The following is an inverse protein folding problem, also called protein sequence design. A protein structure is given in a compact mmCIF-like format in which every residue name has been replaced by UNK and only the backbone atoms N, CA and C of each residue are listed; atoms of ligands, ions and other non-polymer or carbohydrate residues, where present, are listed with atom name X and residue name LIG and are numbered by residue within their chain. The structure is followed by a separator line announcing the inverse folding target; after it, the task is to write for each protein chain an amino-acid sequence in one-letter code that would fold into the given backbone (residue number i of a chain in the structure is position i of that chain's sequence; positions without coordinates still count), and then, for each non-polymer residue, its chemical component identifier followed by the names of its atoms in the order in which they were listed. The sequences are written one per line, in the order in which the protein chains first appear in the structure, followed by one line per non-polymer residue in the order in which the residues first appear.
data_IF_990929217661
#
_entry.id   IF_990929217661
#
_cell.length_a   1.000
_cell.length_b   1.000
_cell.length_c   1.000
_cell.angle_alpha   90.00
_cell.angle_beta   90.00
_cell.angle_gamma   90.00
#
_symmetry.space_group_name_H-M   'P 1'
#
loop_
_entity.id
_entity.type
_entity.pdbx_description
1 polymer ?
#
# COMPACT_ATOMS: atom_id res chain seq x y z
N UNK A 1 -93.00 46.35 -32.48
CA UNK A 1 -92.68 45.30 -31.16
C UNK A 1 -91.29 44.83 -30.74
N UNK A 2 -90.88 44.97 -29.87
CA UNK A 2 -89.61 43.76 -29.29
C UNK A 2 -88.62 43.51 -30.39
N UNK A 3 -87.35 44.63 -29.90
CA UNK A 3 -86.40 44.15 -30.54
C UNK A 3 -85.14 43.38 -29.56
N UNK A 4 -84.39 41.99 -30.25
CA UNK A 4 -83.81 41.43 -29.22
C UNK A 4 -82.34 41.86 -29.40
N UNK A 5 -81.76 42.38 -28.96
CA UNK A 5 -80.43 43.08 -29.27
C UNK A 5 -79.39 41.95 -28.38
N UNK A 6 -78.65 40.94 -28.99
CA UNK A 6 -77.66 40.05 -29.64
C UNK A 6 -77.02 40.45 -28.89
N UNK A 7 -75.90 40.34 -27.93
CA UNK A 7 -74.55 40.86 -27.27
C UNK A 7 -73.95 39.60 -27.41
N UNK A 8 -72.49 39.88 -28.29
CA UNK A 8 -71.82 38.66 -28.48
C UNK A 8 -70.70 38.80 -27.68
N UNK A 9 -70.00 38.09 -26.30
CA UNK A 9 -69.09 37.60 -25.90
C UNK A 9 -67.96 37.24 -27.02
N UNK A 10 -66.38 37.98 -27.12
CA UNK A 10 -65.26 37.48 -27.54
C UNK A 10 -64.86 36.85 -26.12
N UNK A 11 -64.48 36.11 -26.44
CA UNK A 11 -63.51 34.68 -25.40
C UNK A 11 -62.15 34.90 -26.16
N UNK A 12 -60.82 35.88 -24.86
CA UNK A 12 -59.39 35.68 -24.70
C UNK A 12 -59.54 34.73 -24.44
N UNK A 13 -58.11 33.71 -25.52
CA UNK A 13 -57.66 32.79 -25.48
C UNK A 13 -56.54 33.45 -24.71
N UNK A 14 -56.19 33.38 -23.66
CA UNK A 14 -54.93 33.27 -22.43
C UNK A 14 -54.44 32.43 -22.80
N UNK A 15 -52.61 32.29 -24.09
CA UNK A 15 -51.67 31.27 -23.92
C UNK A 15 -51.03 31.43 -22.73
N UNK A 16 -51.31 30.05 -21.96
CA UNK A 16 -49.99 30.05 -21.13
C UNK A 16 -48.68 29.56 -21.62
N UNK A 17 -47.74 30.43 -21.55
CA UNK A 17 -46.65 29.86 -21.99
C UNK A 17 -46.31 29.12 -20.64
N UNK A 18 -45.62 27.40 -20.75
CA UNK A 18 -44.74 26.85 -20.03
C UNK A 18 -43.57 27.25 -20.29
N UNK A 19 -43.01 27.29 -19.61
CA UNK A 19 -41.71 27.61 -19.23
C UNK A 19 -40.88 26.20 -18.75
N UNK A 20 -40.50 25.60 -19.77
CA UNK A 20 -39.70 24.18 -19.36
C UNK A 20 -38.39 24.76 -18.65
N UNK A 21 -38.16 24.64 -17.54
CA UNK A 21 -36.86 24.78 -16.67
C UNK A 21 -36.04 23.14 -17.25
N UNK A 22 -34.92 23.61 -17.98
CA UNK A 22 -34.23 22.56 -18.36
C UNK A 22 -33.23 22.11 -16.94
N UNK A 23 -33.94 21.01 -16.20
CA UNK A 23 -32.29 20.94 -15.54
C UNK A 23 -31.41 19.88 -15.93
N UNK A 24 -30.33 20.64 -16.09
CA UNK A 24 -29.23 20.67 -16.44
C UNK A 24 -28.78 19.48 -15.20
N UNK A 25 -28.74 17.89 -16.03
CA UNK A 25 -28.00 16.70 -15.14
C UNK A 25 -26.27 17.15 -15.65
N UNK A 26 -25.66 17.89 -14.28
CA UNK A 26 -24.37 18.10 -14.52
C UNK A 26 -23.74 16.71 -13.81
N UNK A 27 -23.35 15.76 -15.24
CA UNK A 27 -22.90 14.85 -15.05
C UNK A 27 -21.03 15.21 -14.38
N UNK A 28 -20.90 15.27 -13.12
CA UNK A 28 -19.73 14.60 -12.75
C UNK A 28 -19.07 14.27 -13.23
N UNK A 29 -18.07 14.75 -13.54
CA UNK A 29 -17.17 13.79 -14.49
C UNK A 29 -15.88 13.02 -12.67
N UNK A 30 -15.60 11.71 -13.01
CA UNK A 30 -15.50 11.20 -12.37
C UNK A 30 -13.84 11.64 -12.47
N UNK A 31 -12.62 12.06 -11.26
CA UNK A 31 -11.52 12.46 -11.19
C UNK A 31 -10.50 11.02 -12.19
N UNK A 32 -10.08 12.03 -12.62
CA UNK A 32 -8.80 10.73 -13.56
C UNK A 32 -8.29 10.21 -12.29
N UNK A 33 -7.82 8.93 -13.35
CA UNK A 33 -7.17 7.84 -12.19
C UNK A 33 -5.96 8.66 -11.58
N UNK A 34 -5.04 9.75 -12.13
CA UNK A 34 -3.97 9.71 -11.43
C UNK A 34 -4.09 10.63 -10.17
N UNK A 35 -5.60 11.43 -10.20
CA UNK A 35 -5.65 12.28 -8.98
C UNK A 35 -6.41 11.56 -8.37
N UNK A 36 -6.69 9.93 -8.54
CA UNK A 36 -7.67 9.20 -7.12
C UNK A 36 -6.18 8.26 -6.45
N UNK A 37 -5.27 8.23 -7.34
CA UNK A 37 -3.61 7.84 -7.20
C UNK A 37 -3.30 8.42 -6.19
N UNK A 38 -3.06 10.11 -6.12
CA UNK A 38 -2.69 11.27 -5.76
C UNK A 38 -3.04 11.19 -4.09
N UNK A 39 -4.73 11.24 -4.50
CA UNK A 39 -5.71 11.52 -3.03
C UNK A 39 -5.18 9.80 -2.71
N UNK A 40 -5.41 9.00 -2.90
CA UNK A 40 -5.15 7.66 -1.80
C UNK A 40 -3.30 7.78 -0.97
N UNK A 41 -2.87 8.82 -1.46
CA UNK A 41 -1.33 8.73 -0.94
C UNK A 41 -1.09 9.69 0.27
N UNK A 42 -2.38 10.86 0.28
CA UNK A 42 -2.33 11.83 1.28
C UNK A 42 -3.10 11.37 2.55
N UNK A 43 -4.02 10.42 2.47
CA UNK A 43 -5.04 9.75 3.44
C UNK A 43 -4.23 8.35 4.08
N UNK A 44 -3.50 7.35 3.30
CA UNK A 44 -3.28 6.25 3.74
C UNK A 44 -2.60 6.39 4.92
N UNK A 45 -2.77 5.38 5.95
CA UNK A 45 -1.92 5.20 6.95
C UNK A 45 -0.42 4.54 6.68
N UNK A 46 0.59 4.31 7.54
CA UNK A 46 1.47 4.24 7.35
C UNK A 46 1.62 2.62 7.06
N UNK A 47 1.08 1.60 7.93
CA UNK A 47 0.06 0.37 7.44
C UNK A 47 -0.06 0.35 6.13
N UNK A 48 -0.84 0.52 5.52
CA UNK A 48 -1.39 0.51 4.11
C UNK A 48 -0.39 0.89 3.37
N UNK A 49 0.40 1.90 3.47
CA UNK A 49 1.58 2.30 2.46
C UNK A 49 2.64 1.15 2.66
N UNK A 50 2.93 0.69 3.84
CA UNK A 50 3.80 -0.17 3.88
C UNK A 50 3.74 -1.82 3.43
N UNK A 51 1.56 -1.75 3.56
CA UNK A 51 1.07 -3.17 2.51
C UNK A 51 1.30 -2.82 1.67
N UNK A 52 0.87 -1.92 0.90
CA UNK A 52 0.87 -1.69 -0.53
C UNK A 52 2.06 -1.62 -1.31
N UNK A 53 3.25 -1.00 -0.62
CA UNK A 53 4.05 -1.46 -1.69
C UNK A 53 5.07 -3.25 -1.23
N UNK A 54 4.49 -3.54 -0.59
CA UNK A 54 5.21 -5.03 -0.58
C UNK A 54 3.98 -5.73 -1.33
N UNK A 55 2.61 -5.29 -1.40
CA UNK A 55 2.04 -6.31 -2.38
C UNK A 55 2.04 -5.83 -4.01
N UNK A 56 2.81 -4.72 -4.07
CA UNK A 56 2.99 -4.45 -5.84
C UNK A 56 4.09 -5.47 -6.22
N UNK A 57 4.77 -5.75 -5.89
CA UNK A 57 6.04 -6.30 -5.98
C UNK A 57 5.93 -8.48 -6.00
N UNK A 58 5.15 -8.32 -4.93
CA UNK A 58 4.07 -9.34 -4.77
C UNK A 58 3.86 -9.64 -5.96
N UNK A 59 2.47 -8.94 -6.31
CA UNK A 59 1.69 -9.14 -7.27
C UNK A 59 2.51 -9.24 -9.24
N UNK A 60 3.90 -8.54 -8.98
CA UNK A 60 4.85 -8.20 -10.35
C UNK A 60 5.47 -9.76 -10.50
N UNK A 61 5.64 -10.51 -8.87
CA UNK A 61 6.00 -12.12 -8.91
C UNK A 61 5.16 -13.39 -8.67
N UNK A 62 3.97 -13.20 -9.11
CA UNK A 62 2.78 -13.94 -8.97
C UNK A 62 2.39 -14.89 -7.65
N UNK A 63 2.80 -13.54 -6.19
CA UNK A 63 2.67 -14.05 -5.07
C UNK A 63 1.67 -13.58 -4.84
N UNK A 64 0.44 -14.51 -3.49
CA UNK A 64 -0.65 -13.55 -3.19
C UNK A 64 -0.35 -12.35 -2.40
N UNK A 65 -0.87 -11.54 -2.09
CA UNK A 65 -1.17 -10.70 -1.08
C UNK A 65 -1.03 -10.88 -0.07
N UNK A 66 0.23 -10.29 0.80
CA UNK A 66 0.05 -10.11 2.37
C UNK A 66 -0.97 -9.46 2.93
N UNK A 67 -1.68 -9.78 4.39
CA UNK A 67 -2.37 -9.24 4.72
C UNK A 67 -1.76 -8.80 5.86
N UNK A 68 -2.08 -7.64 6.43
CA UNK A 68 -1.22 -6.96 7.98
C UNK A 68 -1.82 -7.90 8.87
N UNK A 69 -0.91 -7.86 10.31
CA UNK A 69 -0.99 -8.47 11.65
C UNK A 69 -0.55 -7.57 12.35
N UNK A 70 -1.39 -7.16 13.03
CA UNK A 70 -1.15 -6.11 14.40
C UNK A 70 -0.28 -6.74 15.31
N UNK A 71 -0.13 -8.01 15.55
CA UNK A 71 0.37 -8.26 16.40
C UNK A 71 2.42 -8.61 15.98
N UNK A 72 2.15 -9.17 14.84
CA UNK A 72 3.62 -8.60 13.66
C UNK A 72 3.98 -7.65 14.17
N UNK A 73 3.28 -6.62 13.86
CA UNK A 73 4.00 -4.88 14.20
C UNK A 73 3.89 -4.33 15.60
N UNK A 74 3.25 -5.01 16.70
CA UNK A 74 3.45 -4.77 17.88
C UNK A 74 4.91 -5.43 18.12
N UNK A 75 5.18 -6.64 17.65
CA UNK A 75 6.54 -7.25 17.87
C UNK A 75 7.49 -6.26 17.16
N UNK A 76 6.94 -6.38 16.16
CA UNK A 76 8.55 -5.11 15.28
C UNK A 76 8.51 -4.31 15.93
N UNK A 77 7.09 -3.41 16.61
CA UNK A 77 7.76 -1.85 17.51
C UNK A 77 8.29 -2.19 18.96
N UNK A 78 8.64 -3.29 19.32
CA UNK A 78 9.00 -3.62 20.82
C UNK A 78 10.73 -3.69 20.59
N UNK A 79 11.11 -4.22 19.21
CA UNK A 79 12.43 -4.00 18.78
C UNK A 79 13.18 -3.01 18.48
N UNK A 80 12.57 -1.74 18.29
CA UNK A 80 12.99 -0.69 17.93
C UNK A 80 14.08 0.50 18.93
N UNK A 81 14.01 0.09 20.35
CA UNK A 81 14.53 0.86 21.02
C UNK A 81 15.65 0.12 21.35
N UNK A 82 15.89 -1.80 21.08
CA UNK A 82 17.11 -2.59 20.93
C UNK A 82 17.82 -1.60 19.38
N UNK A 83 17.47 -1.81 18.41
CA UNK A 83 18.38 -0.96 17.03
C UNK A 83 18.59 0.19 17.32
N UNK A 84 17.76 1.13 18.12
CA UNK A 84 18.53 2.59 18.39
C UNK A 84 19.50 2.44 19.38
N UNK A 85 19.36 1.20 20.19
CA UNK A 85 20.82 1.62 21.63
C UNK A 85 21.98 0.88 21.29
N UNK A 86 21.87 -0.02 19.94
CA UNK A 86 23.07 -0.77 19.02
C UNK A 86 23.37 0.28 18.15
N UNK A 87 22.66 1.21 17.56
CA UNK A 87 23.18 1.88 16.59
C UNK A 87 23.47 1.61 15.30
N UNK A 88 23.27 0.41 14.75
CA UNK A 88 23.40 -0.11 13.92
C UNK A 88 22.24 -1.02 13.27
N UNK A 89 21.82 -1.92 12.22
CA UNK A 89 20.99 -2.71 11.71
C UNK A 89 21.61 -4.13 12.13
N UNK A 90 20.81 -4.80 13.13
CA UNK A 90 21.06 -5.99 14.03
C UNK A 90 19.47 -7.10 13.91
N UNK A 91 19.69 -8.32 13.31
CA UNK A 91 18.41 -8.75 13.88
C UNK A 91 18.05 -9.01 14.89
N UNK A 92 17.15 -9.32 15.36
CA UNK A 92 16.32 -10.09 16.79
C UNK A 92 16.80 -11.87 16.68
N UNK A 93 17.03 -12.02 18.33
CA UNK A 93 17.28 -13.07 17.79
C UNK A 93 16.34 -13.78 17.57
N UNK A 94 16.53 -15.11 16.93
CA UNK A 94 15.37 -16.04 16.90
C UNK A 94 14.52 -16.89 17.47
N UNK A 95 15.23 -16.85 18.77
CA UNK A 95 14.14 -17.17 19.96
C UNK A 95 13.04 -16.65 20.47
N UNK A 96 13.60 -14.70 19.99
CA UNK A 96 12.01 -13.74 20.30
C UNK A 96 11.03 -13.55 19.19
N UNK A 97 11.14 -14.89 18.16
CA UNK A 97 10.76 -14.85 16.81
C UNK A 97 10.21 -15.72 16.26
N UNK A 98 9.68 -16.83 17.28
CA UNK A 98 9.35 -18.40 16.90
C UNK A 98 8.83 -17.95 15.39
N UNK A 99 9.09 -18.78 14.62
CA UNK A 99 8.15 -18.91 12.98
C UNK A 99 8.09 -17.96 12.20
N UNK A 100 8.55 -16.94 12.21
CA UNK A 100 8.87 -15.30 11.64
C UNK A 100 10.41 -15.15 11.16
N UNK A 101 9.81 -14.32 9.78
CA UNK A 101 11.07 -13.79 9.34
C UNK A 101 11.09 -12.16 9.52
N UNK A 102 12.42 -11.54 9.44
CA UNK A 102 12.29 -9.96 10.03
C UNK A 102 13.27 -9.64 8.73
N UNK A 103 12.80 -8.62 8.00
CA UNK A 103 13.58 -7.31 7.70
C UNK A 103 13.83 -5.90 8.48
N UNK A 104 15.18 -5.18 7.69
CA UNK A 104 15.30 -4.27 8.48
C UNK A 104 15.88 -3.00 7.29
N UNK A 105 15.65 -1.97 7.93
CA UNK A 105 16.42 -0.96 7.20
C UNK A 105 16.50 0.25 8.36
N UNK A 106 17.58 0.76 7.69
CA UNK A 106 17.77 2.05 8.47
C UNK A 106 18.25 3.17 7.40
N UNK A 107 17.86 4.68 7.53
CA UNK A 107 18.73 5.71 6.90
C UNK A 107 18.43 6.74 8.15
N UNK A 108 18.46 8.18 7.20
CA UNK A 108 18.50 9.42 8.30
C UNK A 108 17.13 9.78 8.63
N UNK A 109 16.99 10.22 9.96
CA UNK A 109 15.52 10.76 10.39
C UNK A 109 14.75 11.29 9.64
N UNK A 110 13.31 10.97 9.01
CA UNK A 110 12.63 11.78 8.53
C UNK A 110 13.10 12.22 7.02
N UNK A 111 13.63 11.55 6.52
CA UNK A 111 14.62 11.63 5.49
C UNK A 111 14.03 11.09 3.77
N UNK A 112 13.18 9.65 4.61
CA UNK A 112 12.65 8.73 3.81
C UNK A 112 11.28 8.66 3.73
N UNK A 113 10.63 8.58 2.87
CA UNK A 113 9.51 7.86 2.93
C UNK A 113 8.75 6.63 2.78
N UNK A 114 7.74 6.03 3.41
CA UNK A 114 7.42 4.40 3.79
C UNK A 114 8.13 3.25 2.42
N UNK A 115 7.39 3.76 1.68
CA UNK A 115 7.73 3.03 -0.24
C UNK A 115 9.34 3.17 0.06
N UNK A 116 10.17 4.45 0.18
CA UNK A 116 11.38 4.13 -0.50
C UNK A 116 11.93 3.27 0.97
N UNK A 117 11.51 3.04 1.73
CA UNK A 117 12.41 1.93 2.96
C UNK A 117 11.95 0.67 2.43
N UNK A 118 11.02 0.48 2.16
CA UNK A 118 10.47 -0.86 1.30
C UNK A 118 11.34 -0.97 -0.04
N UNK A 119 11.20 0.15 -0.85
CA UNK A 119 11.97 0.40 -1.60
C UNK A 119 13.28 0.33 -1.91
N UNK A 120 14.17 -0.02 -0.91
CA UNK A 120 15.51 -0.77 -0.98
C UNK A 120 15.50 -2.03 -0.89
N UNK A 121 14.86 -2.91 0.09
CA UNK A 121 14.51 -3.94 -0.54
C UNK A 121 14.36 -4.91 -1.30
N UNK A 122 13.14 -3.97 -2.33
CA UNK A 122 13.00 -4.45 -3.57
C UNK A 122 13.74 -3.96 -4.91
N UNK A 123 14.45 -2.97 -4.51
CA UNK A 123 15.65 -3.05 -5.54
C UNK A 123 17.12 -4.17 -5.98
N UNK A 124 16.80 -5.34 -4.18
CA UNK A 124 17.76 -6.13 -4.88
C UNK A 124 17.16 -6.92 -5.60
N UNK A 125 16.13 -6.84 -6.37
CA UNK A 125 15.65 -8.07 -7.59
C UNK A 125 16.32 -7.76 -8.69
N UNK A 126 17.16 -7.16 -8.93
CA UNK A 126 18.46 -6.86 -9.93
C UNK A 126 19.28 -7.74 -9.85
N UNK A 127 19.65 -8.26 -8.59
CA UNK A 127 20.27 -9.21 -8.47
C UNK A 127 19.55 -10.80 -8.33
N UNK A 128 18.61 -10.95 -8.39
CA UNK A 128 17.46 -11.97 -7.91
C UNK A 128 17.75 -12.69 -9.26
N UNK A 129 18.07 -14.46 -8.99
CA UNK A 129 17.91 -15.43 -10.31
C UNK A 129 17.04 -16.22 -9.46
N UNK A 130 16.05 -17.03 -10.51
CA UNK A 130 15.21 -18.01 -10.01
C UNK A 130 15.77 -19.08 -10.10
N UNK A 131 14.98 -19.40 -8.79
CA UNK A 131 15.98 -20.95 -8.04
C UNK A 131 15.50 -21.33 -7.05
N UNK A 132 16.33 -22.35 -6.38
CA UNK A 132 15.87 -22.99 -5.02
C UNK A 132 16.81 -22.35 -3.97
N UNK A 133 16.42 -21.37 -3.05
CA UNK A 133 16.82 -20.70 -1.84
C UNK A 133 17.99 -22.00 -1.59
N UNK A 134 19.12 -21.70 -1.06
CA UNK A 134 19.63 -19.82 -0.84
C UNK A 134 20.37 -19.43 -2.44
N UNK A 135 20.26 -20.37 -3.45
CA UNK A 135 21.00 -20.15 -4.82
C UNK A 135 20.33 -19.48 -5.51
N UNK A 136 19.74 -18.39 -5.31
CA UNK A 136 19.18 -17.50 -5.66
C UNK A 136 19.64 -16.07 -6.19
N UNK A 137 20.67 -15.66 -6.20
CA UNK A 137 21.29 -14.39 -6.24
C UNK A 137 22.75 -14.61 -7.67
N UNK A 138 22.69 -13.59 -8.33
CA UNK A 138 23.33 -13.17 -9.64
C UNK A 138 25.22 -12.85 -9.00
N UNK A 139 24.71 -12.42 -7.62
CA UNK A 139 26.30 -12.01 -7.16
C UNK A 139 27.11 -13.64 -6.32
N UNK A 140 26.37 -14.39 -6.12
CA UNK A 140 26.41 -15.65 -5.23
C UNK A 140 26.41 -15.98 -4.02
N UNK A 141 26.28 -14.80 -3.91
CA UNK A 141 25.61 -14.54 -2.02
C UNK A 141 24.16 -14.13 -1.99
N UNK A 142 23.84 -14.98 -1.36
CA UNK A 142 22.21 -15.17 -1.07
C UNK A 142 21.96 -13.84 -0.35
N UNK A 143 22.57 -13.29 0.33
CA UNK A 143 22.21 -12.14 1.44
C UNK A 143 21.99 -10.79 0.57
N UNK A 144 22.57 -10.65 -0.62
CA UNK A 144 21.94 -9.56 -1.44
C UNK A 144 20.95 -9.39 -2.45
N UNK A 145 19.81 -10.57 -1.96
CA UNK A 145 18.70 -10.30 -2.53
C UNK A 145 17.51 -11.21 -1.32
N UNK A 146 18.56 -11.46 -0.23
CA UNK A 146 17.39 -12.13 1.10
C UNK A 146 16.18 -10.70 1.44
N UNK A 147 16.45 -9.53 1.75
CA UNK A 147 14.76 -8.69 1.88
C UNK A 147 13.92 -8.97 0.66
N UNK A 148 14.60 -8.67 -0.31
CA UNK A 148 13.42 -9.03 -1.15
C UNK A 148 12.67 -10.55 -1.67
N UNK A 149 13.54 -11.78 -1.61
CA UNK A 149 12.94 -12.79 -1.53
C UNK A 149 12.29 -13.08 -0.49
N UNK A 150 12.35 -12.60 0.80
CA UNK A 150 11.31 -12.41 1.89
C UNK A 150 9.97 -11.78 1.64
N UNK A 151 10.44 -10.61 0.48
CA UNK A 151 9.01 -9.90 0.30
C UNK A 151 7.87 -10.63 -0.46
N UNK A 152 8.30 -11.29 -1.61
CA UNK A 152 7.98 -11.99 -2.51
C UNK A 152 7.53 -13.97 -2.02
N UNK A 153 8.45 -13.72 -1.21
CA UNK A 153 8.31 -15.10 -0.31
C UNK A 153 6.61 -15.82 -0.47
N UNK A 154 6.33 -17.12 -1.61
CA UNK A 154 4.51 -17.73 -1.73
C UNK A 154 3.99 -17.89 -0.09
N UNK A 155 5.00 -18.52 0.16
CA UNK A 155 4.57 -19.36 2.00
C UNK A 155 4.12 -18.46 3.14
N UNK A 156 4.68 -16.85 2.72
CA UNK A 156 4.39 -16.03 3.60
C UNK A 156 3.26 -15.19 2.99
N UNK A 157 2.29 -15.29 4.49
CA UNK A 157 1.03 -14.97 4.63
C UNK A 157 0.53 -13.31 4.69
N UNK A 158 1.52 -13.02 6.01
CA UNK A 158 1.17 -11.85 6.68
C UNK A 158 2.21 -11.20 6.86
N UNK A 159 2.07 -10.02 7.08
CA UNK A 159 3.26 -9.23 7.30
C UNK A 159 2.80 -8.01 8.49
N UNK A 160 3.65 -7.65 9.81
CA UNK A 160 3.56 -6.56 10.24
C UNK A 160 4.80 -5.71 10.55
N UNK A 161 4.60 -4.42 10.25
CA UNK A 161 6.00 -3.19 10.11
C UNK A 161 5.88 -2.66 11.21
N UNK A 162 6.93 -1.85 11.81
CA UNK A 162 6.83 -0.88 12.80
C UNK A 162 8.01 0.25 12.11
N UNK A 163 7.93 1.44 12.20
CA UNK A 163 9.32 2.75 12.08
C UNK A 163 9.16 2.85 13.68
N UNK A 164 11.02 2.59 14.29
CA UNK A 164 11.27 3.51 15.58
C UNK A 164 11.86 4.34 14.90
N UNK A 165 12.49 5.73 15.51
CA UNK A 165 12.85 7.21 15.28
C UNK A 165 13.82 7.25 16.87
N UNK A 166 15.01 7.52 16.11
CA UNK A 166 15.66 8.14 17.10
C UNK A 166 15.73 9.53 17.01
N UNK A 167 17.13 9.81 17.56
CA UNK A 167 17.74 11.86 17.54
C UNK A 167 18.11 11.64 16.32
N UNK A 168 18.87 10.37 15.43
CA UNK A 168 19.32 10.35 14.00
C UNK A 168 18.76 10.13 13.07
N UNK A 169 18.25 8.57 13.46
CA UNK A 169 18.03 7.90 12.11
C UNK A 169 16.32 7.13 12.61
N UNK A 170 16.05 6.91 11.27
CA UNK A 170 14.52 5.80 11.21
C UNK A 170 14.81 4.86 10.83
N UNK A 171 13.88 3.41 11.88
CA UNK A 171 14.61 2.10 11.32
C UNK A 171 13.37 1.39 11.11
N UNK A 172 12.84 1.18 9.87
CA UNK A 172 11.59 0.26 9.72
C UNK A 172 12.14 -1.23 9.90
N UNK A 173 11.34 -1.63 10.77
CA UNK A 173 11.26 -3.56 10.83
C UNK A 173 10.07 -4.19 10.33
N UNK A 174 10.24 -4.50 9.57
CA UNK A 174 9.25 -5.66 9.42
C UNK A 174 9.41 -7.39 9.74
N UNK A 175 8.32 -7.76 10.30
CA UNK A 175 8.06 -9.22 10.62
C UNK A 175 6.92 -10.06 9.98
N UNK A 176 7.32 -11.08 9.31
CA UNK A 176 6.71 -12.36 8.44
C UNK A 176 6.07 -13.12 9.21
N UNK A 177 5.12 -13.76 8.85
CA UNK A 177 4.28 -14.90 8.92
C UNK A 177 3.93 -15.60 8.14
N UNK A 178 3.91 -16.96 7.99
CA UNK A 178 5.29 -17.74 8.02
C UNK A 178 6.52 -16.72 7.73
N UNK A 179 7.49 -17.56 8.32
CA UNK A 179 8.67 -17.41 7.09
C UNK A 179 8.99 -17.75 5.96
N UNK A 180 9.77 -16.76 5.67
CA UNK A 180 10.44 -17.22 3.67
C UNK A 180 11.95 -17.64 4.65
N UNK A 181 12.20 -17.71 3.21
CA UNK A 181 13.72 -17.62 2.85
C UNK A 181 13.93 -19.18 3.69
N UNK A 182 13.68 -20.65 3.18
CA UNK A 182 13.65 -21.25 3.66
C UNK A 182 14.71 -22.43 2.48
N UNK A 183 15.38 -23.01 2.87
CA UNK A 183 16.77 -23.63 2.45
C UNK A 183 15.88 -25.03 1.49
N UNK A 184 16.39 -25.32 0.23
CA UNK A 184 15.47 -26.48 -0.63
C UNK A 184 14.10 -25.91 -1.14
N UNK A 185 13.63 -24.24 -0.83
CA UNK A 185 12.71 -24.18 -1.52
C UNK A 185 12.57 -23.19 -2.41
N UNK A 186 12.07 -23.16 -3.73
CA UNK A 186 11.96 -22.41 -4.68
C UNK A 186 11.25 -21.25 -4.61
N UNK A 187 11.53 -20.18 -5.14
CA UNK A 187 11.53 -18.71 -4.81
C UNK A 187 11.03 -18.37 -6.49
N UNK A 188 10.26 -17.55 -6.94
CA UNK A 188 9.23 -17.35 -7.57
C UNK A 188 10.21 -16.68 -8.48
#
# INVERSE_FOLDING_TARGET
MIGTTSVSRAIGCATISCLLLGLASGASAAPPARALMLQSSYGSTLEARLLASHNRERAAFGAAPLKWDPNLAVAAASYGPSLSAIGRLQHSSRANRPGQAENLWMGTRGAYAPEAMVGAWNDEKRFLRPGVFPYVSSTGNWQDVAHFTQVIWKGTTHVGCAVHRDARYDFLICRYSPKGNIDGRRVP
#
